data_IF_795484380616
#
_entry.id   IF_795484380616
#
_cell.length_a   1.000
_cell.length_b   1.000
_cell.length_c   1.000
_cell.angle_alpha   90.00
_cell.angle_beta   90.00
_cell.angle_gamma   90.00
#
_symmetry.space_group_name_H-M   'P 1'
#
loop_
_entity.id
_entity.type
_entity.pdbx_description
1 polymer ?
#
# COMPACT_ATOMS: atom_id res chain seq x y z
N UNK A 1 17.47 9.88 4.32
CA UNK A 1 18.91 8.91 3.79
C UNK A 1 19.50 10.13 2.62
N UNK A 2 20.54 10.72 2.98
CA UNK A 2 21.12 11.06 1.81
C UNK A 2 21.20 10.32 0.30
N UNK A 3 20.88 10.99 -1.18
CA UNK A 3 21.16 10.18 -1.75
C UNK A 3 22.73 9.85 -2.29
N UNK A 4 22.77 9.00 -2.47
CA UNK A 4 24.86 9.05 -3.28
C UNK A 4 24.49 8.89 -4.48
N UNK A 5 25.76 9.88 -4.80
CA UNK A 5 25.64 10.62 -6.33
C UNK A 5 27.26 11.19 -6.78
N UNK A 6 27.62 10.98 -7.62
CA UNK A 6 28.77 11.47 -8.51
C UNK A 6 28.46 12.51 -9.28
N UNK A 7 29.30 13.70 -9.18
CA UNK A 7 29.68 14.66 -10.22
C UNK A 7 29.57 14.46 -11.59
N UNK A 8 29.04 13.94 -11.96
CA UNK A 8 29.12 13.87 -13.27
C UNK A 8 27.78 14.07 -14.56
N UNK A 9 27.85 14.06 -15.76
CA UNK A 9 26.51 14.28 -16.59
C UNK A 9 25.68 13.07 -16.78
N UNK A 10 26.35 11.49 -16.20
CA UNK A 10 25.50 10.07 -16.11
C UNK A 10 25.09 10.39 -15.33
N UNK A 11 25.78 10.32 -14.29
CA UNK A 11 24.84 10.44 -12.72
C UNK A 11 23.63 11.89 -12.57
N UNK A 12 23.84 12.55 -13.21
CA UNK A 12 22.61 13.65 -13.67
C UNK A 12 21.56 13.22 -14.12
N UNK A 13 21.50 12.75 -15.12
CA UNK A 13 20.81 12.17 -16.51
C UNK A 13 19.79 10.74 -15.72
N UNK A 14 20.63 9.96 -14.85
CA UNK A 14 20.46 8.86 -14.16
C UNK A 14 18.89 9.26 -12.93
N UNK A 15 19.83 10.33 -12.24
CA UNK A 15 18.52 11.30 -11.20
C UNK A 15 17.42 11.87 -11.69
N UNK A 16 17.69 12.49 -12.96
CA UNK A 16 16.38 13.11 -13.50
C UNK A 16 15.61 12.09 -13.96
N UNK A 17 16.07 10.90 -14.40
CA UNK A 17 14.91 9.93 -15.14
C UNK A 17 14.24 8.99 -13.81
N UNK A 18 15.08 8.84 -12.53
CA UNK A 18 14.43 8.47 -11.17
C UNK A 18 13.30 9.38 -10.66
N UNK A 19 13.78 10.47 -11.01
CA UNK A 19 12.58 11.74 -10.15
C UNK A 19 11.55 11.59 -11.22
N UNK A 20 11.82 11.79 -12.32
CA UNK A 20 10.40 11.53 -13.17
C UNK A 20 9.66 10.26 -12.97
N UNK A 21 10.28 9.02 -13.10
CA UNK A 21 9.57 8.33 -12.65
C UNK A 21 8.93 8.21 -11.08
N UNK A 22 9.23 8.66 -10.24
CA UNK A 22 8.73 9.11 -8.83
C UNK A 22 7.13 10.01 -9.04
N UNK A 23 7.67 10.89 -9.78
CA UNK A 23 6.93 12.02 -10.18
C UNK A 23 6.02 11.28 -10.87
N UNK A 24 5.70 10.38 -12.11
CA UNK A 24 4.84 10.11 -12.49
C UNK A 24 4.03 8.83 -11.88
N UNK A 25 4.83 7.91 -10.82
CA UNK A 25 4.07 6.77 -9.94
C UNK A 25 3.53 7.74 -8.98
N UNK A 26 3.64 8.65 -8.03
CA UNK A 26 3.13 9.36 -6.87
C UNK A 26 1.45 9.28 -7.16
N UNK A 27 0.96 10.48 -7.74
CA UNK A 27 -0.53 10.13 -7.94
C UNK A 27 -1.23 8.79 -7.93
N UNK A 28 -0.32 7.53 -8.63
CA UNK A 28 -0.83 6.54 -9.35
C UNK A 28 -0.73 5.41 -7.60
N UNK A 29 0.36 5.65 -6.61
CA UNK A 29 0.28 5.83 -5.59
C UNK A 29 -1.14 5.99 -4.71
N UNK A 30 -0.70 7.35 -4.41
CA UNK A 30 -1.66 8.02 -4.24
C UNK A 30 -3.35 7.95 -3.90
N UNK A 31 -3.88 7.56 -5.12
CA UNK A 31 -4.97 6.94 -5.69
C UNK A 31 -5.38 5.39 -5.13
N UNK A 32 -4.37 4.92 -5.19
CA UNK A 32 -4.48 3.58 -4.89
C UNK A 32 -4.55 3.33 -3.28
N UNK A 33 -4.08 4.65 -2.66
CA UNK A 33 -4.11 4.77 -1.24
C UNK A 33 -5.21 5.06 -0.26
N UNK A 34 -6.08 5.93 -1.34
CA UNK A 34 -7.48 6.37 -1.34
C UNK A 34 -8.52 5.12 -1.44
N UNK A 35 -8.22 4.58 -2.40
CA UNK A 35 -9.15 3.85 -2.90
C UNK A 35 -8.89 2.41 -1.94
N UNK A 36 -7.80 1.94 -1.35
CA UNK A 36 -7.83 0.98 -0.19
C UNK A 36 -8.28 1.61 1.34
N UNK A 37 -8.41 3.10 1.23
CA UNK A 37 -8.46 3.79 2.55
C UNK A 37 -10.16 3.70 2.50
N UNK A 38 -10.75 3.44 1.34
CA UNK A 38 -12.43 3.36 0.84
C UNK A 38 -12.68 1.84 0.98
N UNK A 39 -11.99 1.30 0.90
CA UNK A 39 -12.24 -0.40 1.33
C UNK A 39 -12.15 -0.87 2.54
N UNK A 40 -11.11 -0.10 3.17
CA UNK A 40 -11.12 -0.43 4.84
C UNK A 40 -12.16 -0.16 5.32
N UNK A 41 -12.38 1.12 5.46
CA UNK A 41 -13.67 1.35 6.03
C UNK A 41 -15.21 0.78 5.74
N UNK A 42 -15.29 0.30 3.96
CA UNK A 42 -16.80 -0.38 3.91
C UNK A 42 -16.16 -1.52 4.62
N UNK A 43 -15.28 -2.87 4.69
CA UNK A 43 -15.10 -4.13 5.35
C UNK A 43 -15.40 -3.50 6.78
N UNK A 44 -14.91 -2.46 7.45
CA UNK A 44 -15.19 -2.19 8.69
C UNK A 44 -16.80 -1.51 9.04
N UNK A 45 -17.33 -1.12 8.46
CA UNK A 45 -19.09 -0.52 8.72
C UNK A 45 -19.50 -2.03 8.12
N UNK A 46 -19.19 -3.34 7.52
CA UNK A 46 -19.91 -4.22 7.29
C UNK A 46 -19.69 -5.26 8.18
N UNK A 47 -18.70 -5.15 8.91
CA UNK A 47 -18.31 -6.23 9.95
C UNK A 47 -19.24 -5.81 11.26
N UNK A 48 -18.86 -4.31 11.33
CA UNK A 48 -19.83 -4.17 12.14
C UNK A 48 -20.94 -3.86 12.85
N UNK A 49 -21.90 -3.97 11.33
CA UNK A 49 -22.77 -4.39 11.05
C UNK A 49 -23.79 -5.22 11.32
N UNK A 50 -22.83 -6.32 10.49
CA UNK A 50 -22.65 -7.79 10.85
C UNK A 50 -23.21 -8.68 12.54
N UNK A 51 -21.96 -8.40 13.29
CA UNK A 51 -21.90 -7.62 14.79
C UNK A 51 -23.08 -7.44 15.47
N UNK A 52 -23.39 -6.29 15.19
CA UNK A 52 -24.75 -5.85 15.38
C UNK A 52 -26.28 -6.38 15.23
N UNK A 53 -26.25 -7.11 13.77
CA UNK A 53 -27.28 -8.22 13.69
C UNK A 53 -27.13 -9.42 14.55
N UNK A 54 -25.89 -9.62 14.38
CA UNK A 54 -25.80 -11.10 15.32
C UNK A 54 -26.15 -10.66 16.76
N UNK A 55 -25.79 -9.62 17.28
CA UNK A 55 -26.02 -8.98 18.83
C UNK A 55 -28.06 -9.22 18.93
N UNK A 56 -28.89 -8.44 17.80
CA UNK A 56 -29.52 -8.46 17.89
C UNK A 56 -30.58 -9.97 18.13
N UNK A 57 -29.87 -10.68 16.81
CA UNK A 57 -30.86 -12.35 16.79
C UNK A 57 -30.54 -13.05 17.72
N UNK A 58 -29.37 -12.72 18.65
CA UNK A 58 -29.45 -13.74 19.75
C UNK A 58 -30.10 -12.97 20.86
N UNK A 59 -30.44 -11.51 21.05
CA UNK A 59 -30.88 -10.99 22.23
C UNK A 59 -33.18 -11.30 21.48
N UNK A 60 -33.13 -11.31 20.78
CA UNK A 60 -34.26 -12.13 19.85
C UNK A 60 -34.57 -13.47 20.04
N UNK A 61 -33.50 -14.38 20.52
CA UNK A 61 -33.52 -15.72 21.35
C UNK A 61 -33.57 -15.51 22.44
N UNK A 62 -32.71 -14.67 23.34
CA UNK A 62 -33.12 -14.83 24.56
C UNK A 62 -34.13 -15.66 25.56
N UNK A 63 -35.37 -15.46 24.82
CA UNK A 63 -36.38 -16.26 25.76
C UNK A 63 -36.06 -17.64 25.42
N UNK A 64 -35.49 -18.45 24.80
CA UNK A 64 -35.04 -19.92 23.87
C UNK A 64 -34.07 -20.18 25.35
N UNK A 65 -33.38 -19.03 26.11
CA UNK A 65 -32.36 -19.60 26.79
C UNK A 65 -32.51 -21.11 27.62
N UNK A 66 -33.68 -21.28 28.51
CA UNK A 66 -33.57 -21.76 29.34
C UNK A 66 -34.00 -23.59 28.40
N UNK A 67 -34.18 -23.66 26.84
CA UNK A 67 -34.42 -24.59 25.97
C UNK A 67 -32.86 -25.02 25.72
N UNK A 68 -32.02 -24.27 25.36
CA UNK A 68 -30.92 -24.39 24.91
C UNK A 68 -29.71 -25.62 26.08
N UNK A 69 -30.26 -25.50 27.17
CA UNK A 69 -29.67 -26.63 28.05
C UNK A 69 -29.92 -28.03 27.74
N UNK A 70 -30.96 -28.08 26.52
CA UNK A 70 -31.60 -29.54 26.76
C UNK A 70 -31.36 -29.81 24.97
N UNK A 71 -30.56 -28.62 24.57
CA UNK A 71 -29.90 -29.34 23.35
C UNK A 71 -28.97 -30.00 23.36
N UNK A 72 -28.39 -30.67 22.56
CA UNK A 72 -27.47 -31.81 22.56
C UNK A 72 -26.05 -31.19 22.28
N UNK A 73 -24.84 -30.53 22.77
CA UNK A 73 -24.07 -30.32 22.31
C UNK A 73 -23.04 -31.08 20.92
N UNK A 74 -22.73 -30.51 20.05
CA UNK A 74 -22.74 -30.99 18.86
C UNK A 74 -23.04 -31.54 17.42
N UNK A 75 -24.96 -31.37 17.70
CA UNK A 75 -25.86 -31.81 16.90
C UNK A 75 -25.76 -31.02 15.65
N UNK A 76 -25.17 -29.79 15.59
CA UNK A 76 -24.50 -28.47 14.16
C UNK A 76 -23.03 -28.75 14.38
N UNK A 77 -22.41 -29.14 13.47
CA UNK A 77 -21.41 -28.71 13.55
C UNK A 77 -21.21 -28.07 12.10
N UNK A 78 -19.62 -27.29 11.63
CA UNK A 78 -19.44 -26.65 10.54
C UNK A 78 -18.10 -27.35 10.33
N UNK A 79 -19.17 -28.63 8.62
CA UNK A 79 -18.09 -29.49 8.11
C UNK A 79 -17.11 -28.59 7.25
N UNK A 80 -17.34 -27.39 6.49
CA UNK A 80 -16.38 -26.84 6.00
C UNK A 80 -17.11 -25.22 5.34
N UNK A 81 -15.89 -24.42 5.12
CA UNK A 81 -16.30 -23.30 5.10
C UNK A 81 -15.59 -22.27 3.48
N UNK A 82 -16.49 -22.57 2.75
CA UNK A 82 -15.82 -22.31 1.20
C UNK A 82 -15.53 -21.01 1.17
N UNK A 83 -14.37 -20.41 1.09
CA UNK A 83 -13.80 -19.05 0.82
C UNK A 83 -13.17 -19.23 -0.64
N UNK A 84 -13.87 -17.55 -1.45
CA UNK A 84 -13.18 -17.52 -2.40
C UNK A 84 -12.51 -16.36 -2.39
N UNK A 85 -10.78 -16.21 -3.15
CA UNK A 85 -10.41 -15.17 -3.44
C UNK A 85 -10.67 -14.10 -4.22
N UNK A 86 -11.15 -12.66 -3.83
CA UNK A 86 -11.62 -11.74 -4.91
C UNK A 86 -10.70 -10.83 -4.72
N UNK A 87 -10.26 -9.72 -5.37
CA UNK A 87 -9.55 -8.96 -5.55
C UNK A 87 -9.94 -7.59 -5.65
N UNK A 88 -9.60 -6.89 -4.84
CA UNK A 88 -10.08 -5.34 -4.25
C UNK A 88 -8.84 -4.57 -4.47
N UNK A 89 -9.07 -3.26 -4.55
CA UNK A 89 -8.26 -2.12 -5.05
C UNK A 89 -6.36 -2.89 -5.21
N UNK A 90 -6.79 -4.20 -6.12
CA UNK A 90 -5.87 -4.99 -6.44
C UNK A 90 -4.86 -5.55 -5.38
N UNK A 91 -5.51 -6.13 -4.15
CA UNK A 91 -5.73 -6.86 -3.06
C UNK A 91 -6.26 -8.26 -3.14
N UNK A 92 -5.97 -9.59 -2.92
CA UNK A 92 -6.90 -9.97 -2.58
C UNK A 92 -7.19 -10.85 -1.10
N UNK A 93 -8.30 -10.86 -1.51
CA UNK A 93 -9.21 -10.52 0.11
C UNK A 93 -9.62 -11.70 -0.08
N UNK A 94 -10.17 -12.66 0.64
CA UNK A 94 -11.31 -13.48 1.65
C UNK A 94 -12.75 -13.02 1.23
N UNK A 95 -13.34 -13.93 0.41
CA UNK A 95 -15.04 -13.62 0.55
C UNK A 95 -15.92 -15.09 0.99
N UNK A 96 -16.51 -15.14 1.67
CA UNK A 96 -17.59 -15.85 1.90
C UNK A 96 -18.52 -16.43 0.69
N UNK A 97 -18.46 -17.72 0.30
CA UNK A 97 -19.33 -18.11 -0.69
C UNK A 97 -20.17 -18.90 0.02
N UNK A 98 -20.04 -20.08 1.07
CA UNK A 98 -20.97 -20.64 1.36
C UNK A 98 -20.42 -21.77 2.84
N UNK A 99 -21.10 -22.00 3.42
CA UNK A 99 -20.81 -22.75 4.57
C UNK A 99 -21.34 -24.16 4.43
N UNK A 100 -20.74 -25.04 4.78
CA UNK A 100 -21.61 -26.74 4.80
C UNK A 100 -21.52 -26.95 6.20
N UNK A 101 -22.82 -27.30 6.60
CA UNK A 101 -23.32 -27.69 7.75
C UNK A 101 -23.59 -29.51 7.70
N UNK A 102 -23.05 -29.76 9.01
CA UNK A 102 -22.81 -31.03 9.20
C UNK A 102 -24.09 -31.34 10.63
N UNK A 103 -24.98 -31.88 10.29
CA UNK A 103 -26.22 -32.12 10.83
C UNK A 103 -26.22 -33.46 11.48
N UNK A 104 -25.79 -34.07 13.32
CA UNK A 104 -25.84 -35.64 13.21
C UNK A 104 -27.97 -36.08 13.24
N UNK A 105 -28.20 -37.34 12.85
CA UNK A 105 -29.05 -37.48 12.49
C UNK A 105 -30.13 -37.80 14.37
N UNK A 106 -30.88 -37.10 14.18
CA UNK A 106 -31.98 -37.08 15.57
C UNK A 106 -33.48 -37.69 15.06
N UNK A 107 -33.77 -38.24 16.27
CA UNK A 107 -35.22 -38.73 16.03
C UNK A 107 -36.41 -37.87 16.09
N UNK A 108 -36.86 -37.36 15.30
CA UNK A 108 -37.66 -36.04 15.36
C UNK A 108 -38.72 -36.32 16.80
N UNK A 109 -39.23 -38.03 16.68
CA UNK A 109 -40.28 -38.23 17.43
C UNK A 109 -40.23 -38.37 18.34
N UNK A 110 -38.99 -38.65 18.93
CA UNK A 110 -38.25 -38.48 20.46
C UNK A 110 -38.11 -37.26 20.76
N UNK A 111 -37.43 -36.42 20.09
CA UNK A 111 -37.06 -35.02 20.52
C UNK A 111 -38.02 -33.48 20.13
N UNK A 112 -37.91 -32.60 20.80
CA UNK A 112 -39.39 -31.92 21.31
C UNK A 112 -39.41 -30.88 20.11
N UNK A 113 -40.53 -31.14 19.45
CA UNK A 113 -40.44 -30.14 18.08
C UNK A 113 -39.91 -28.87 17.79
N UNK A 114 -39.68 -28.00 19.17
CA UNK A 114 -38.35 -26.57 18.46
C UNK A 114 -36.81 -27.23 18.55
N UNK A 115 -36.18 -28.17 18.28
CA UNK A 115 -35.49 -28.61 18.14
C UNK A 115 -34.90 -28.46 16.24
N UNK A 116 -36.14 -28.67 15.70
CA UNK A 116 -35.76 -28.15 14.15
C UNK A 116 -35.38 -26.54 14.09
N UNK A 117 -36.18 -25.76 14.81
CA UNK A 117 -36.07 -24.19 14.76
C UNK A 117 -34.95 -24.14 15.48
N UNK A 118 -34.66 -24.58 16.43
CA UNK A 118 -32.92 -24.53 17.23
C UNK A 118 -32.13 -25.00 15.90
N UNK A 119 -31.99 -25.77 15.43
CA UNK A 119 -30.90 -25.97 14.14
C UNK A 119 -30.86 -24.80 13.15
N UNK A 120 -32.26 -24.50 12.94
CA UNK A 120 -31.88 -23.52 12.08
C UNK A 120 -31.62 -21.95 12.56
N UNK A 121 -31.51 -21.76 13.52
CA UNK A 121 -31.23 -20.66 14.33
C UNK A 121 -29.74 -20.49 14.45
N UNK A 122 -29.63 -21.85 15.05
CA UNK A 122 -27.86 -22.12 15.36
C UNK A 122 -26.85 -21.72 13.57
N UNK A 123 -27.51 -22.39 12.62
CA UNK A 123 -27.09 -22.10 11.25
C UNK A 123 -26.94 -20.71 11.28
N UNK A 124 -27.98 -19.67 11.18
CA UNK A 124 -28.25 -18.28 10.64
C UNK A 124 -27.02 -17.49 11.93
N UNK A 125 -27.32 -18.16 13.47
CA UNK A 125 -26.27 -17.53 14.30
C UNK A 125 -24.76 -17.46 14.10
N UNK A 126 -24.48 -18.98 13.68
CA UNK A 126 -23.57 -18.87 13.02
C UNK A 126 -22.74 -18.66 11.61
N UNK A 127 -23.59 -18.39 10.53
CA UNK A 127 -23.68 -17.67 9.51
C UNK A 127 -22.92 -16.36 9.64
N UNK A 128 -23.68 -15.33 10.61
CA UNK A 128 -23.79 -13.99 11.22
C UNK A 128 -22.19 -14.02 12.03
N UNK A 129 -21.74 -14.74 12.68
CA UNK A 129 -20.25 -14.95 13.15
C UNK A 129 -19.19 -15.14 11.88
N UNK A 130 -19.23 -15.88 11.33
CA UNK A 130 -18.90 -16.19 10.62
C UNK A 130 -18.51 -15.59 9.57
N UNK A 131 -19.64 -14.70 8.92
CA UNK A 131 -19.50 -13.45 7.66
C UNK A 131 -18.70 -12.02 8.42
N UNK A 132 -18.86 -11.74 9.50
CA UNK A 132 -18.50 -10.74 10.16
C UNK A 132 -16.95 -11.04 10.36
N UNK A 133 -16.54 -12.42 10.84
CA UNK A 133 -14.87 -12.70 10.92
C UNK A 133 -14.45 -12.54 9.53
N UNK A 134 -14.85 -13.31 8.61
CA UNK A 134 -14.20 -12.84 7.74
C UNK A 134 -14.16 -11.57 6.55
N UNK A 135 -15.59 -10.62 7.23
CA UNK A 135 -15.08 -8.96 7.06
C UNK A 135 -14.15 -8.51 7.92
N UNK A 136 -13.73 -9.29 8.79
CA UNK A 136 -12.82 -8.37 9.68
C UNK A 136 -11.46 -8.86 9.15
N UNK A 137 -11.24 -9.92 8.92
CA UNK A 137 -10.03 -10.49 8.29
C UNK A 137 -9.59 -9.58 6.88
N UNK A 138 -10.73 -10.07 5.99
CA UNK A 138 -10.38 -8.51 4.98
C UNK A 138 -10.22 -7.15 5.18
N UNK A 139 -10.76 -6.35 6.49
CA UNK A 139 -10.32 -5.56 7.08
C UNK A 139 -8.71 -5.30 7.29
N UNK A 140 -8.38 -6.47 7.94
CA UNK A 140 -7.07 -6.52 8.31
C UNK A 140 -6.09 -6.40 7.27
N UNK A 141 -6.46 -7.48 6.26
CA UNK A 141 -5.51 -7.34 4.69
C UNK A 141 -5.56 -6.09 4.49
N UNK A 142 -6.71 -5.49 3.88
CA UNK A 142 -6.76 -4.06 3.71
C UNK A 142 -5.76 -3.13 4.17
N UNK A 143 -5.80 -2.96 5.64
CA UNK A 143 -5.12 -1.85 6.24
C UNK A 143 -4.00 -1.88 6.20
N UNK A 144 -3.35 -3.13 6.15
CA UNK A 144 -1.98 -3.91 6.27
C UNK A 144 -1.52 -3.20 4.82
N UNK A 145 -2.23 -3.52 3.67
CA UNK A 145 -1.77 -2.90 2.26
C UNK A 145 -1.95 -1.29 2.19
N UNK A 146 -2.71 -0.40 2.82
CA UNK A 146 -2.88 0.41 2.65
C UNK A 146 -1.73 1.07 3.92
N UNK A 147 -1.55 0.79 4.84
CA UNK A 147 -0.64 1.14 5.38
C UNK A 147 1.01 0.88 4.71
N UNK A 148 1.41 -0.27 4.32
CA UNK A 148 2.55 -0.44 3.22
C UNK A 148 2.31 0.77 2.12
N UNK A 149 1.55 1.14 1.68
CA UNK A 149 1.35 2.10 0.51
C UNK A 149 1.28 3.86 1.28
N UNK A 150 0.59 3.84 1.96
CA UNK A 150 0.76 5.39 2.69
C UNK A 150 2.31 5.33 2.73
N UNK A 151 3.34 4.46 3.39
CA UNK A 151 4.67 4.73 4.07
C UNK A 151 4.71 4.93 2.39
N UNK A 152 4.74 4.18 1.41
CA UNK A 152 5.32 4.76 0.13
C UNK A 152 5.23 5.88 -0.21
N UNK A 153 3.62 6.45 -0.22
CA UNK A 153 3.66 7.60 -0.44
C UNK A 153 4.22 8.76 0.29
N UNK A 154 4.21 8.62 1.24
CA UNK A 154 4.85 9.55 2.37
C UNK A 154 6.70 9.32 1.66
N UNK A 155 7.24 8.20 1.47
CA UNK A 155 8.56 7.98 0.99
C UNK A 155 9.17 8.67 -0.39
N UNK A 156 7.85 8.92 -0.62
CA UNK A 156 8.36 9.49 -2.27
C UNK A 156 8.10 10.63 -2.23
N UNK A 157 7.27 11.19 -1.59
CA UNK A 157 6.68 12.75 -1.51
C UNK A 157 7.49 13.03 -0.72
N UNK A 158 8.01 13.04 0.63
CA UNK A 158 8.97 13.71 1.57
C UNK A 158 10.26 13.37 1.65
N UNK A 159 10.51 12.72 1.19
CA UNK A 159 12.17 12.04 0.88
C UNK A 159 12.65 11.95 -0.08
N UNK A 160 12.31 11.13 -1.10
CA UNK A 160 12.93 10.94 -2.43
C UNK A 160 12.62 11.82 -3.35
N UNK A 161 11.59 12.32 -3.20
CA UNK A 161 11.58 13.48 -4.44
C UNK A 161 12.23 14.65 -4.27
N UNK A 162 12.32 15.11 -3.02
CA UNK A 162 13.45 16.43 -2.40
C UNK A 162 14.66 16.04 -2.93
N UNK A 163 14.95 15.21 -2.11
CA UNK A 163 16.22 14.32 -2.44
C UNK A 163 17.53 14.06 -3.76
N UNK A 164 16.12 13.39 -4.22
CA UNK A 164 16.50 14.11 -5.84
C UNK A 164 16.43 15.08 -6.26
N UNK A 165 15.69 16.24 -5.96
CA UNK A 165 15.74 17.41 -6.81
C UNK A 165 17.08 18.41 -6.21
N UNK A 166 17.41 18.57 -4.95
CA UNK A 166 18.60 18.81 -4.08
C UNK A 166 19.69 17.82 -5.03
N UNK A 167 19.81 16.81 -4.96
CA UNK A 167 21.05 16.25 -5.53
C UNK A 167 21.23 16.30 -7.16
N UNK A 168 19.98 16.79 -7.58
CA UNK A 168 20.22 17.51 -9.37
C UNK A 168 20.69 18.73 -9.18
N UNK A 169 20.06 19.34 -8.35
CA UNK A 169 20.93 20.76 -8.15
C UNK A 169 22.18 21.07 -8.40
N UNK A 170 22.44 19.70 -6.83
CA UNK A 170 24.15 19.88 -6.24
C UNK A 170 25.10 19.54 -7.84
N UNK A 171 24.66 18.68 -8.09
CA UNK A 171 25.56 18.44 -9.81
C UNK A 171 25.46 19.49 -10.96
N UNK A 172 23.93 19.91 -11.15
CA UNK A 172 24.50 21.07 -11.92
C UNK A 172 25.20 22.50 -11.54
N UNK A 173 24.71 22.59 -10.51
CA UNK A 173 25.67 23.95 -10.23
C UNK A 173 27.58 23.23 -9.75
N UNK A 174 27.85 22.03 -9.74
CA UNK A 174 29.34 22.00 -10.08
C UNK A 174 29.53 21.51 -11.34
N UNK A 175 28.82 21.28 -12.25
CA UNK A 175 29.56 21.44 -13.83
C UNK A 175 29.09 22.60 -14.07
N UNK A 176 28.07 23.37 -13.63
CA UNK A 176 28.44 24.94 -14.25
C UNK A 176 29.64 25.53 -13.83
N UNK A 177 29.97 25.22 -12.11
CA UNK A 177 31.58 25.84 -11.88
C UNK A 177 32.60 25.17 -12.36
N UNK A 178 32.72 24.22 -12.59
CA UNK A 178 33.39 23.53 -13.29
C UNK A 178 33.84 23.98 -15.15
N UNK A 179 32.35 24.28 -15.62
CA UNK A 179 32.55 24.95 -16.82
C UNK A 179 33.32 25.87 -16.86
N UNK A 180 32.78 26.90 -15.71
CA UNK A 180 33.71 28.81 -15.69
C UNK A 180 34.36 28.75 -15.32
N UNK A 181 34.98 27.63 -14.84
CA UNK A 181 36.67 27.31 -14.47
C UNK A 181 37.83 26.88 -15.82
N UNK A 182 36.92 26.08 -16.40
CA UNK A 182 37.51 25.95 -17.90
C UNK A 182 37.25 27.39 -18.98
N UNK A 183 36.51 27.90 -19.08
CA UNK A 183 36.57 28.98 -19.78
C UNK A 183 37.31 29.72 -19.43
N UNK A 184 37.61 30.36 -17.97
CA UNK A 184 38.68 31.26 -17.86
C UNK A 184 39.99 30.66 -17.36
N UNK A 185 40.49 29.75 -17.49
CA UNK A 185 41.70 29.10 -17.82
C UNK A 185 42.15 29.13 -19.56
N UNK A 186 41.02 28.87 -19.83
CA UNK A 186 41.25 29.12 -21.59
C UNK A 186 41.03 30.52 -22.03
N UNK A 187 40.56 31.69 -21.37
CA UNK A 187 40.89 32.80 -21.54
C UNK A 187 43.04 33.24 -21.07
N UNK A 188 42.80 32.94 -20.02
CA UNK A 188 44.15 33.00 -19.25
C UNK A 188 45.44 32.59 -20.17
N UNK A 189 45.41 31.61 -20.65
CA UNK A 189 46.17 30.71 -21.61
C UNK A 189 46.11 31.50 -22.97
N UNK A 190 44.96 32.14 -24.18
CA UNK A 190 44.72 32.85 -24.79
C UNK A 190 45.34 34.22 -24.82
N UNK A 191 45.41 34.60 -23.69
CA UNK A 191 46.41 36.15 -23.52
C UNK A 191 47.33 36.22 -23.19
N UNK A 192 48.07 34.53 -22.44
CA UNK A 192 49.56 34.77 -22.45
C UNK A 192 49.79 34.23 -23.81
N UNK A 193 49.49 33.40 -24.49
CA UNK A 193 50.16 33.27 -26.07
C UNK A 193 49.79 34.64 -26.81
N UNK A 194 49.05 35.51 -26.63
CA UNK A 194 48.86 36.90 -27.54
C UNK A 194 50.17 37.59 -26.89
N UNK A 195 50.25 37.56 -25.44
CA UNK A 195 51.27 38.54 -25.15
C UNK A 195 52.79 38.16 -25.82
N UNK A 196 52.96 36.42 -25.74
CA UNK A 196 54.26 35.95 -25.88
C UNK A 196 54.26 36.42 -27.35
N UNK A 197 53.35 36.04 -28.26
CA UNK A 197 53.68 36.67 -29.82
C UNK A 197 53.40 37.83 -29.74
N UNK A 198 53.05 39.34 -28.99
CA UNK A 198 53.50 40.31 -29.27
C UNK A 198 54.80 40.66 -29.01
N UNK A 199 55.18 40.19 -27.52
CA UNK A 199 57.07 40.15 -27.43
C UNK A 199 58.04 40.01 -28.13
N UNK A 200 57.50 38.38 -29.14
CA UNK A 200 58.72 37.63 -30.34
C UNK A 200 58.77 39.11 -31.39
N UNK A 201 57.18 39.73 -31.51
CA UNK A 201 57.25 40.78 -33.18
C UNK A 201 57.95 42.48 -32.56
N UNK A 202 57.83 42.22 -30.87
CA UNK A 202 59.29 43.38 -30.72
C UNK A 202 60.26 43.30 -30.60
N UNK A 203 60.69 41.95 -30.71
CA UNK A 203 62.07 41.33 -30.81
C UNK A 203 62.48 41.19 -32.37
N UNK A 204 61.92 41.11 -33.21
CA UNK A 204 62.11 40.61 -34.45
C UNK A 204 61.73 42.13 -35.27
N UNK A 205 61.48 43.00 -34.50
CA UNK A 205 61.53 44.39 -35.07
C UNK A 205 62.50 45.22 -34.88
N UNK A 206 63.55 45.38 -33.54
CA UNK A 206 63.81 46.00 -33.13
C UNK A 206 65.58 45.41 -33.45
N UNK A 207 66.12 44.36 -33.94
CA UNK A 207 67.03 43.85 -34.52
C UNK A 207 67.41 44.20 -36.46
N UNK A 208 66.98 45.18 -36.97
CA UNK A 208 67.09 45.64 -37.62
C UNK A 208 67.80 47.14 -37.75
#
# INVERSE_FOLDING_TARGET
MPIKFQYNKTALNTLQKQLKMRQKALPTLQNKESALRLEVRKAKDKSEKLLRDLEEAERRYDYLAPLWNEFEPGLVSIADIDLVTVKVAGVKCPELKSIRYEISPFNTFIKPAWYIDGVAILKDLSRLGIESEVYEEKRRILDFQRKKTTQKVNLYEKVQIPGYQEAIRKIKRYMEDEENLSKASSKIVKQRHAEEESEEVMEDSGND
#
